data_IF_388897369123
#
_entry.id   IF_388897369123
#
_cell.length_a   1.000
_cell.length_b   1.000
_cell.length_c   1.000
_cell.angle_alpha   90.00
_cell.angle_beta   90.00
_cell.angle_gamma   90.00
#
_symmetry.space_group_name_H-M   'P 1'
#
loop_
_entity.id
_entity.type
_entity.pdbx_description
1 polymer ?
#
# COMPACT_ATOMS: atom_id res chain seq x y z
N UNK A 1 -2.68 -4.20 26.16
CA UNK A 1 -3.53 -3.75 24.89
C UNK A 1 -3.33 -4.69 23.74
N UNK A 2 -4.43 -5.41 23.09
CA UNK A 2 -3.58 -6.36 21.98
C UNK A 2 -4.14 -4.54 21.15
N UNK A 3 -3.05 -4.71 20.03
CA UNK A 3 -2.64 -4.11 19.02
C UNK A 3 -3.29 -4.66 18.00
N UNK A 4 -4.42 -3.66 17.55
CA UNK A 4 -5.04 -4.44 16.14
C UNK A 4 -4.15 -4.11 14.96
N UNK A 5 -3.71 -5.59 14.69
CA UNK A 5 -3.28 -5.83 12.78
C UNK A 5 -4.40 -5.12 11.53
N UNK A 6 -3.83 -5.40 10.87
CA UNK A 6 -4.28 -5.13 9.71
C UNK A 6 -3.79 -5.62 8.38
N UNK A 7 -4.90 -6.37 7.43
CA UNK A 7 -3.86 -6.67 6.21
C UNK A 7 -3.97 -5.36 5.39
N UNK A 8 -3.28 -5.24 4.54
CA UNK A 8 -3.01 -4.34 3.79
C UNK A 8 -2.42 -4.52 2.09
N UNK A 9 -3.70 -4.50 1.35
CA UNK A 9 -3.37 -4.42 -0.09
C UNK A 9 -2.95 -3.65 -1.02
N UNK A 10 -2.16 -3.04 -1.47
CA UNK A 10 -2.59 -1.80 -2.44
C UNK A 10 -1.45 -1.69 -3.71
N UNK A 11 -2.37 -1.75 -5.20
CA UNK A 11 -2.06 -2.09 -6.54
C UNK A 11 -1.98 -0.74 -7.13
N UNK A 12 -0.83 -0.42 -7.48
CA UNK A 12 -0.38 0.47 -8.42
C UNK A 12 0.12 0.26 -9.77
N UNK A 13 -0.37 0.65 -11.01
CA UNK A 13 0.33 1.15 -12.24
C UNK A 13 0.81 2.15 -12.83
N UNK A 14 1.75 2.27 -13.65
CA UNK A 14 2.23 3.19 -13.86
C UNK A 14 2.66 3.03 -15.45
N UNK A 15 2.05 3.94 -16.06
CA UNK A 15 2.13 3.46 -17.83
C UNK A 15 3.14 4.98 -18.70
N UNK A 16 4.58 4.34 -19.06
CA UNK A 16 5.10 5.40 -19.66
C UNK A 16 5.02 5.23 -21.30
N UNK A 17 5.70 6.40 -21.92
CA UNK A 17 5.79 6.16 -23.45
C UNK A 17 6.13 4.56 -23.52
N UNK A 18 5.18 3.37 -24.24
CA UNK A 18 5.25 2.23 -24.77
C UNK A 18 5.09 1.34 -23.43
N UNK A 19 5.78 1.56 -22.39
CA UNK A 19 5.55 0.55 -21.07
C UNK A 19 4.69 0.66 -20.05
N UNK A 20 4.15 -0.39 -19.43
CA UNK A 20 3.24 -0.40 -18.21
C UNK A 20 3.71 -1.05 -16.81
N UNK A 21 4.26 -0.30 -16.18
CA UNK A 21 4.46 -1.24 -14.60
C UNK A 21 3.46 -1.44 -13.92
N UNK A 22 3.05 -2.55 -13.44
CA UNK A 22 2.27 -2.88 -12.36
C UNK A 22 2.97 -4.05 -11.42
N UNK A 23 2.49 -3.14 -10.02
CA UNK A 23 2.41 -3.96 -8.76
C UNK A 23 2.10 -3.93 -7.75
N UNK A 24 2.12 -4.91 -6.89
CA UNK A 24 1.55 -4.62 -5.74
C UNK A 24 1.80 -4.76 -4.29
N UNK A 25 1.50 -3.98 -3.36
CA UNK A 25 1.90 -4.14 -1.97
C UNK A 25 0.99 -5.30 -1.12
N UNK A 26 1.72 -5.74 -0.09
CA UNK A 26 0.43 -6.37 0.36
C UNK A 26 1.22 -7.06 1.80
N UNK A 27 1.05 -6.37 2.64
CA UNK A 27 1.47 -7.00 4.03
C UNK A 27 0.53 -6.95 5.37
N UNK A 28 0.96 -7.17 6.55
CA UNK A 28 0.40 -6.80 7.85
C UNK A 28 0.61 -5.38 8.10
N UNK A 29 -0.13 -4.69 8.81
CA UNK A 29 0.29 -3.42 9.15
C UNK A 29 -0.19 -3.50 10.62
N UNK A 30 0.83 -3.10 11.56
CA UNK A 30 0.24 -3.01 13.30
C UNK A 30 0.64 -0.87 13.21
N UNK A 31 -1.25 -0.53 13.16
CA UNK A 31 -0.72 0.78 13.32
C UNK A 31 -0.51 1.35 14.71
N UNK A 32 0.05 2.43 14.52
CA UNK A 32 0.60 3.09 15.67
C UNK A 32 -1.14 3.85 16.28
N UNK A 33 -1.20 4.27 17.54
CA UNK A 33 -2.48 5.08 18.20
C UNK A 33 -2.44 6.34 16.99
N UNK A 34 -3.84 7.00 16.50
CA UNK A 34 -3.80 7.75 16.12
C UNK A 34 -3.89 7.54 14.41
N UNK A 35 -2.80 7.13 14.11
CA UNK A 35 -2.76 6.86 12.35
C UNK A 35 -4.18 6.11 11.60
N UNK A 36 -3.87 7.04 11.33
CA UNK A 36 -5.25 6.79 10.27
C UNK A 36 -5.40 5.84 8.74
N UNK A 37 -6.36 5.68 7.78
CA UNK A 37 -6.47 5.06 7.21
C UNK A 37 -5.56 5.63 5.68
N UNK A 38 -5.64 6.92 6.00
CA UNK A 38 -4.75 7.82 5.08
C UNK A 38 -3.09 7.88 5.12
N UNK A 39 -2.96 7.53 6.65
CA UNK A 39 -1.46 7.48 6.92
C UNK A 39 -1.00 6.29 6.13
N UNK A 40 -1.98 5.06 6.43
CA UNK A 40 -1.31 3.76 5.91
C UNK A 40 -1.47 3.54 4.53
N UNK A 41 -2.32 4.19 3.80
CA UNK A 41 -2.14 4.36 2.31
C UNK A 41 -1.29 4.68 1.82
N UNK A 42 -0.37 6.00 2.30
CA UNK A 42 0.60 6.75 2.16
C UNK A 42 1.79 5.78 2.59
N UNK A 43 1.70 5.18 3.55
CA UNK A 43 3.04 4.41 4.16
C UNK A 43 2.68 3.09 2.90
N UNK A 44 1.65 2.45 2.31
CA UNK A 44 1.70 1.50 1.43
C UNK A 44 2.53 1.98 -0.10
N UNK A 45 1.93 3.42 -0.29
CA UNK A 45 2.96 3.72 -1.44
C UNK A 45 4.27 3.58 -1.52
N UNK A 46 4.51 4.21 -0.10
CA UNK A 46 6.10 4.42 -0.10
C UNK A 46 7.11 3.66 -0.55
N UNK A 47 6.46 1.92 0.47
CA UNK A 47 7.21 0.86 0.57
C UNK A 47 7.01 0.72 -1.06
N UNK A 48 5.58 0.04 -1.97
CA UNK A 48 5.70 -0.24 -2.85
C UNK A 48 6.92 0.59 -3.86
N UNK A 49 7.09 2.16 -3.66
CA UNK A 49 7.68 2.41 -5.00
C UNK A 49 9.32 2.49 -4.16
N UNK A 50 9.34 2.71 -2.84
CA UNK A 50 10.72 1.70 -2.75
C UNK A 50 11.23 0.61 -3.18
N UNK A 51 10.79 -0.31 -3.56
CA UNK A 51 10.67 -1.72 -3.87
C UNK A 51 10.95 -1.81 -5.53
N UNK A 52 10.02 -0.49 -5.74
CA UNK A 52 9.38 -0.95 -7.05
C UNK A 52 9.81 0.61 -7.94
N UNK A 53 10.76 1.25 -8.01
CA UNK A 53 10.66 2.59 -8.08
C UNK A 53 9.86 3.16 -9.62
N UNK A 54 10.10 2.35 -10.71
CA UNK A 54 9.37 2.38 -11.78
C UNK A 54 8.09 2.82 -11.51
N UNK A 55 7.04 2.32 -10.73
CA UNK A 55 6.00 2.86 -9.90
C UNK A 55 5.46 4.26 -9.70
N UNK A 56 6.92 4.87 -9.30
CA UNK A 56 6.93 6.70 -8.47
C UNK A 56 6.06 7.29 -9.32
N UNK A 57 4.95 7.98 -8.48
CA UNK A 57 3.81 9.10 -9.63
C UNK A 57 2.63 7.87 -10.73
N UNK A 58 2.64 6.79 -10.24
CA UNK A 58 1.55 5.38 -10.84
C UNK A 58 0.30 6.22 -10.53
N UNK A 59 -0.74 5.37 -10.75
CA UNK A 59 -1.84 5.38 -10.58
C UNK A 59 -2.47 4.20 -9.58
N UNK A 60 -3.26 4.43 -8.76
CA UNK A 60 -3.29 3.42 -7.61
C UNK A 60 -4.40 2.61 -8.35
N UNK A 61 -4.76 1.18 -8.54
CA UNK A 61 -5.87 0.81 -9.15
C UNK A 61 -6.80 0.06 -8.08
N UNK A 62 -6.55 -0.12 -7.16
CA UNK A 62 -6.72 -1.08 -5.88
C UNK A 62 -5.67 -0.59 -4.62
N UNK A 63 -6.95 -0.54 -3.28
CA UNK A 63 -6.38 -0.07 -1.87
C UNK A 63 -7.80 -0.63 -0.96
N UNK A 64 -7.33 -2.09 -0.53
CA UNK A 64 -7.92 -2.09 0.92
C UNK A 64 -7.25 -2.19 2.15
N UNK A 65 -7.81 -2.50 3.46
CA UNK A 65 -7.37 -2.00 4.39
C UNK A 65 -8.57 -2.64 5.27
N UNK A 66 -8.31 -4.08 6.05
CA UNK A 66 -9.09 -4.82 6.32
C UNK A 66 -8.03 -5.65 7.87
N UNK A 67 -9.07 -5.12 8.95
CA UNK A 67 -8.61 -5.89 10.46
C UNK A 67 -8.40 -7.26 9.79
N UNK A 68 -7.46 -7.64 10.74
CA UNK A 68 -7.06 -9.25 11.27
C UNK A 68 -8.01 -9.31 11.97
N UNK A 69 -8.73 -10.65 11.70
CA UNK A 69 -9.82 -10.87 12.40
C UNK A 69 -9.30 -12.50 13.03
N UNK A 70 -7.84 -12.69 12.69
CA UNK A 70 -6.96 -13.66 13.81
C UNK A 70 -7.24 -13.80 15.08
#
# INVERSE_FOLDING_TARGET
MKQDTYHCVLTMQKTTHGETALGTFSDTINPAPGMTRADIFNLAITQLTRHQPALTGGAVLFFALDKNQL
#
